data_IF_834523525813
#
_entry.id   IF_834523525813
#
_cell.length_a   1.000
_cell.length_b   1.000
_cell.length_c   1.000
_cell.angle_alpha   90.00
_cell.angle_beta   90.00
_cell.angle_gamma   90.00
#
_symmetry.space_group_name_H-M   'P 1'
#
loop_
_entity.id
_entity.type
_entity.pdbx_description
1 polymer ?
#
# COMPACT_ATOMS: atom_id res chain seq x y z
N UNK A 1 11.35 6.30 23.98
CA UNK A 1 10.93 6.20 22.21
C UNK A 1 11.42 7.56 21.34
N UNK A 2 11.80 7.09 20.42
CA UNK A 2 12.32 7.83 19.25
C UNK A 2 11.25 8.80 18.76
N UNK A 3 11.28 10.18 18.91
CA UNK A 3 10.51 11.35 17.93
C UNK A 3 10.46 10.57 16.68
N UNK A 4 9.06 10.37 15.80
CA UNK A 4 9.34 10.35 14.34
C UNK A 4 8.15 10.95 14.01
N UNK A 5 8.15 11.87 12.63
CA UNK A 5 7.25 11.83 12.00
C UNK A 5 7.24 11.98 10.33
N UNK A 6 6.53 11.67 9.88
CA UNK A 6 6.13 11.54 8.46
C UNK A 6 5.31 12.42 7.71
N UNK A 7 6.04 13.15 6.44
CA UNK A 7 5.47 14.54 6.05
C UNK A 7 4.95 13.84 4.18
N UNK A 8 4.46 13.94 4.03
CA UNK A 8 4.19 13.42 1.95
C UNK A 8 3.19 14.54 1.47
N UNK A 9 3.66 15.18 0.66
CA UNK A 9 3.08 16.28 -0.34
C UNK A 9 3.17 15.44 -2.02
N UNK A 10 2.36 15.33 -2.14
CA UNK A 10 2.08 15.25 -3.97
C UNK A 10 3.44 16.33 -4.58
N UNK A 11 4.04 16.07 -5.90
CA UNK A 11 5.01 17.45 -6.96
C UNK A 11 3.73 17.44 -7.71
N UNK A 12 4.09 18.44 -8.45
CA UNK A 12 3.63 19.33 -9.96
C UNK A 12 3.89 17.91 -10.73
N UNK A 13 5.40 18.25 -10.66
CA UNK A 13 6.22 16.90 -11.69
C UNK A 13 7.14 16.57 -11.14
N UNK A 14 7.96 15.54 -11.57
CA UNK A 14 9.14 14.92 -11.46
C UNK A 14 10.23 15.74 -11.89
N UNK A 15 11.11 15.91 -10.72
CA UNK A 15 12.32 16.54 -10.45
C UNK A 15 11.66 18.28 -9.63
N UNK A 16 10.49 18.46 -9.24
CA UNK A 16 10.08 19.91 -9.27
C UNK A 16 9.88 18.88 -7.29
N UNK A 17 10.65 19.19 -6.48
CA UNK A 17 9.97 18.48 -4.89
C UNK A 17 8.97 19.81 -4.37
N UNK A 18 8.24 19.29 -3.92
CA UNK A 18 7.06 19.71 -3.07
C UNK A 18 7.86 19.94 -1.36
N UNK A 19 7.22 21.06 -0.77
CA UNK A 19 7.90 21.85 0.40
C UNK A 19 6.52 21.01 1.07
N UNK A 20 6.37 19.70 1.94
CA UNK A 20 5.32 19.53 3.15
C UNK A 20 5.45 20.28 4.28
N UNK A 21 4.62 20.51 4.62
CA UNK A 21 4.03 21.27 5.86
C UNK A 21 3.57 20.14 7.24
N UNK A 22 3.69 20.71 8.70
CA UNK A 22 3.51 19.72 9.44
C UNK A 22 1.62 20.08 9.40
N UNK A 23 1.32 21.31 8.94
CA UNK A 23 0.01 21.18 9.23
C UNK A 23 -0.79 20.45 8.54
N UNK A 24 -0.59 20.65 6.60
CA UNK A 24 -1.55 20.18 5.79
C UNK A 24 -0.87 18.58 5.32
N UNK A 25 0.54 18.25 5.49
CA UNK A 25 0.95 17.08 4.98
C UNK A 25 1.59 16.11 6.12
N UNK A 26 0.85 16.01 7.29
CA UNK A 26 1.53 15.07 8.29
C UNK A 26 0.94 13.50 7.79
N UNK A 27 1.14 12.49 7.62
CA UNK A 27 0.79 11.43 7.73
C UNK A 27 0.97 10.11 9.15
N UNK A 28 -0.15 10.08 9.43
CA UNK A 28 -0.15 8.97 10.83
C UNK A 28 0.02 8.12 10.78
N UNK A 29 1.25 7.91 10.92
CA UNK A 29 1.67 6.19 10.23
C UNK A 29 2.20 5.46 11.67
N UNK A 30 2.79 4.30 11.93
CA UNK A 30 2.84 3.23 12.56
C UNK A 30 4.00 2.54 11.77
N UNK A 31 4.98 1.42 12.50
CA UNK A 31 5.85 0.68 11.98
C UNK A 31 6.64 1.82 11.14
N UNK A 32 7.18 2.48 10.96
CA UNK A 32 7.81 3.48 10.35
C UNK A 32 9.92 3.11 10.09
N UNK A 33 9.99 2.44 8.60
CA UNK A 33 11.08 2.02 9.00
C UNK A 33 12.05 2.88 7.48
N UNK A 34 12.83 3.60 7.79
CA UNK A 34 13.42 4.65 6.92
C UNK A 34 14.67 3.77 6.49
N UNK A 35 15.29 3.14 5.15
CA UNK A 35 16.16 2.96 4.74
C UNK A 35 17.45 3.75 4.32
N UNK A 36 18.51 4.76 4.91
CA UNK A 36 18.81 5.93 4.96
C UNK A 36 19.06 6.14 3.24
N UNK A 37 20.06 4.97 2.74
CA UNK A 37 20.85 4.56 1.71
C UNK A 37 20.49 3.63 1.43
N UNK A 38 19.96 3.20 -0.30
CA UNK A 38 20.12 2.25 -0.72
C UNK A 38 20.93 2.52 -1.78
N UNK A 39 21.85 1.28 -3.00
CA UNK A 39 22.04 1.69 -4.09
C UNK A 39 23.04 0.11 -4.28
N UNK A 40 23.92 0.28 -5.37
CA UNK A 40 24.89 -0.90 -5.75
C UNK A 40 26.47 -0.51 -5.36
N UNK A 41 27.00 -1.61 -5.01
CA UNK A 41 28.43 -1.29 -4.79
C UNK A 41 29.12 -1.98 -5.94
N UNK A 42 30.30 -1.05 -6.79
CA UNK A 42 30.54 -1.39 -8.03
C UNK A 42 32.34 -2.08 -7.97
N UNK A 43 32.23 -3.31 -7.42
CA UNK A 43 33.80 -3.61 -7.18
C UNK A 43 35.26 -2.47 -7.99
N UNK A 44 36.05 -2.66 -7.68
CA UNK A 44 37.02 -1.81 -8.26
C UNK A 44 38.29 -3.61 -8.77
N UNK A 45 38.13 -3.59 -9.48
CA UNK A 45 38.53 -5.04 -10.63
C UNK A 45 40.38 -4.66 -10.41
N UNK A 46 40.85 -4.05 -9.69
CA UNK A 46 42.04 -3.06 -10.47
C UNK A 46 43.42 -4.11 -10.08
N UNK A 47 44.36 -4.21 -11.06
CA UNK A 47 45.43 -5.38 -11.10
C UNK A 47 46.51 -4.87 -10.45
N UNK A 48 47.40 -5.50 -9.21
CA UNK A 48 48.21 -5.30 -8.55
C UNK A 48 49.18 -5.91 -7.95
N UNK A 49 50.52 -5.90 -7.59
CA UNK A 49 51.56 -6.64 -7.67
C UNK A 49 51.44 -7.42 -6.15
N UNK A 50 50.41 -6.91 -5.54
CA UNK A 50 50.23 -7.69 -4.02
C UNK A 50 48.81 -7.94 -3.88
N UNK A 51 48.72 -8.44 -2.82
CA UNK A 51 47.21 -8.84 -2.57
C UNK A 51 46.27 -8.03 -1.46
N UNK A 52 45.21 -8.31 -1.55
CA UNK A 52 44.39 -7.10 -0.44
C UNK A 52 43.07 -6.83 -1.21
N UNK A 53 41.82 -6.03 -0.74
CA UNK A 53 41.07 -5.77 -1.33
C UNK A 53 40.95 -4.27 -1.97
N UNK A 54 40.48 -4.64 -3.03
CA UNK A 54 40.21 -3.02 -3.85
C UNK A 54 39.45 -2.09 -3.40
N UNK A 55 38.51 -2.04 -2.95
CA UNK A 55 37.31 -1.31 -2.58
C UNK A 55 36.37 -1.57 -3.68
N UNK A 56 35.13 -0.68 -3.34
CA UNK A 56 34.10 -0.52 -4.23
C UNK A 56 33.48 0.84 -4.57
N UNK A 57 32.97 1.23 -5.63
CA UNK A 57 32.37 2.47 -5.25
C UNK A 57 30.64 2.41 -5.68
N UNK A 58 30.25 3.30 -5.06
CA UNK A 58 28.46 3.31 -5.07
C UNK A 58 27.80 3.54 -5.97
N UNK A 59 26.78 2.92 -6.69
CA UNK A 59 26.13 3.39 -7.70
C UNK A 59 24.57 3.48 -7.83
N UNK A 60 23.59 4.17 -8.28
CA UNK A 60 22.32 4.57 -7.68
C UNK A 60 21.96 4.49 -6.44
N UNK A 61 22.59 5.78 -5.96
CA UNK A 61 21.51 5.95 -4.88
C UNK A 61 20.59 6.65 -4.62
N UNK A 62 19.61 6.00 -4.19
CA UNK A 62 18.20 6.38 -3.77
C UNK A 62 17.99 6.10 -2.17
N UNK A 63 16.49 6.47 -2.01
CA UNK A 63 16.59 5.68 -0.64
C UNK A 63 15.52 5.03 -0.62
N UNK A 64 14.68 3.88 0.63
CA UNK A 64 13.39 3.52 0.63
C UNK A 64 12.67 3.89 2.29
N UNK A 65 11.20 3.80 1.96
CA UNK A 65 10.67 3.85 3.00
C UNK A 65 9.64 3.23 3.40
N UNK A 66 9.51 2.29 4.45
CA UNK A 66 8.42 1.39 4.86
C UNK A 66 7.63 2.02 5.64
N UNK A 67 6.12 2.20 5.86
CA UNK A 67 4.96 2.45 7.17
C UNK A 67 3.76 1.94 7.00
N UNK A 68 3.57 1.73 7.66
CA UNK A 68 1.71 1.55 7.99
C UNK A 68 1.12 2.63 8.40
N UNK A 69 -0.62 2.29 7.18
CA UNK A 69 -0.90 3.51 7.64
C UNK A 69 -2.60 2.97 8.09
N UNK A 70 -3.61 3.24 9.16
CA UNK A 70 -4.72 2.09 9.59
C UNK A 70 -5.61 2.83 8.42
N UNK A 71 -6.24 1.47 7.81
CA UNK A 71 -7.54 1.92 6.91
C UNK A 71 -8.86 2.89 7.01
N UNK A 72 -9.26 3.82 7.34
CA UNK A 72 -10.21 4.44 7.84
C UNK A 72 -10.55 5.43 6.97
N UNK A 73 -11.63 5.75 7.04
CA UNK A 73 -12.47 7.15 5.84
C UNK A 73 -12.37 8.23 6.73
N UNK A 74 -12.53 9.68 6.25
CA UNK A 74 -11.80 11.04 6.00
C UNK A 74 -13.00 11.04 7.37
N UNK A 75 -14.06 10.64 7.87
CA UNK A 75 -15.44 10.74 8.46
C UNK A 75 -16.35 11.46 7.84
N UNK A 76 -16.16 12.15 6.64
CA UNK A 76 -17.32 12.96 5.84
C UNK A 76 -17.39 12.79 4.60
N UNK A 77 -18.47 12.07 4.20
CA UNK A 77 -19.14 11.56 2.83
C UNK A 77 -18.38 12.46 1.53
N UNK A 78 -17.61 11.97 0.22
CA UNK A 78 -17.23 13.03 -0.59
C UNK A 78 -16.41 14.04 -0.05
N UNK A 79 -15.45 13.54 0.99
CA UNK A 79 -14.31 13.99 1.35
C UNK A 79 -12.80 13.13 1.30
N UNK A 80 -11.91 13.42 0.46
CA UNK A 80 -10.59 12.53 0.55
C UNK A 80 -10.60 12.09 2.14
N UNK A 81 -9.54 10.67 2.38
CA UNK A 81 -9.07 10.31 3.39
C UNK A 81 -7.87 10.96 3.41
N UNK A 82 -7.13 11.37 4.56
CA UNK A 82 -5.90 11.92 4.98
C UNK A 82 -4.88 11.00 4.02
N UNK A 83 -5.24 9.82 4.00
CA UNK A 83 -3.99 8.70 3.40
C UNK A 83 -4.04 8.49 1.67
N UNK A 84 -4.82 9.29 1.09
CA UNK A 84 -5.23 9.38 -0.60
C UNK A 84 -3.88 9.90 -1.43
N UNK A 85 -2.97 10.81 -0.94
CA UNK A 85 -2.06 11.28 -1.40
C UNK A 85 -0.82 10.08 -1.62
N UNK A 86 -0.69 9.26 -0.20
CA UNK A 86 0.33 8.15 -0.49
C UNK A 86 -0.21 7.13 -1.23
N UNK A 87 -1.32 6.92 -0.59
CA UNK A 87 -2.20 5.98 -2.36
C UNK A 87 -2.38 6.14 -3.40
N UNK A 88 -2.06 7.47 -3.72
CA UNK A 88 -2.29 7.82 -5.61
C UNK A 88 -0.58 7.89 -6.14
N UNK A 89 0.30 7.46 -5.34
CA UNK A 89 1.86 7.90 -5.36
C UNK A 89 2.00 5.92 -5.63
N UNK A 90 1.36 4.99 -5.17
CA UNK A 90 1.29 3.48 -5.65
C UNK A 90 0.65 3.36 -6.69
N UNK A 91 0.24 4.12 -7.57
CA UNK A 91 -0.61 3.95 -8.87
C UNK A 91 -2.11 3.81 -8.90
N UNK A 92 -3.30 4.92 -8.32
CA UNK A 92 -4.05 4.96 -8.01
C UNK A 92 -4.72 6.54 -8.30
N UNK A 93 -5.57 6.77 -9.23
CA UNK A 93 -6.29 7.31 -9.66
C UNK A 93 -7.37 7.83 -8.11
N UNK A 94 -7.90 9.13 -8.15
CA UNK A 94 -8.82 9.19 -7.05
C UNK A 94 -10.15 10.36 -8.21
N UNK A 95 -11.20 9.88 -7.30
CA UNK A 95 -12.57 10.71 -7.93
C UNK A 95 -13.16 11.24 -6.87
N UNK A 96 -13.79 12.24 -6.87
CA UNK A 96 -14.90 12.89 -5.55
C UNK A 96 -15.71 13.25 -6.61
N UNK A 97 -17.02 12.20 -5.65
CA UNK A 97 -17.76 12.45 -5.53
C UNK A 97 -18.49 13.57 -4.26
N UNK A 98 -19.01 15.07 -4.50
CA UNK A 98 -18.85 15.59 -3.14
C UNK A 98 -20.27 14.93 -2.79
N UNK A 99 -20.22 14.88 -1.33
CA UNK A 99 -21.23 14.74 -0.58
C UNK A 99 -21.47 13.07 -0.36
N UNK A 100 -21.17 12.70 -1.60
CA UNK A 100 -22.04 11.12 -1.45
C UNK A 100 -20.18 10.00 -1.17
N UNK A 101 -19.14 10.00 -1.95
CA UNK A 101 -17.74 9.02 -2.13
C UNK A 101 -16.91 9.52 -2.73
N UNK A 102 -15.44 8.78 -2.07
CA UNK A 102 -14.32 8.83 -3.13
C UNK A 102 -13.64 7.70 -3.32
N UNK A 103 -13.57 7.11 -4.74
CA UNK A 103 -13.28 6.43 -5.57
C UNK A 103 -11.61 6.23 -5.54
N UNK A 104 -10.94 5.40 -5.56
CA UNK A 104 -10.04 4.92 -5.46
C UNK A 104 -9.83 3.95 -7.12
N UNK A 105 -9.49 3.92 -7.80
CA UNK A 105 -8.97 2.66 -9.01
C UNK A 105 -7.50 3.18 -9.19
N UNK A 106 -7.01 1.45 -9.84
CA UNK A 106 -5.82 1.79 -10.33
C UNK A 106 -5.39 2.45 -11.67
N UNK A 107 -4.22 3.37 -11.96
CA UNK A 107 -4.25 3.60 -13.33
C UNK A 107 -2.96 3.30 -13.82
N UNK A 108 -2.37 2.92 -15.57
CA UNK A 108 -1.23 2.49 -15.83
C UNK A 108 -0.70 3.67 -16.88
N UNK A 109 -1.17 5.04 -16.21
CA UNK A 109 0.02 6.48 -16.04
C UNK A 109 -0.54 7.46 -15.59
N UNK A 110 -0.19 7.94 -15.43
CA UNK A 110 -0.15 9.80 -14.58
C UNK A 110 0.12 9.80 -13.72
N UNK A 111 0.18 9.00 -12.54
CA UNK A 111 0.11 8.70 -11.22
C UNK A 111 1.34 9.51 -10.89
N UNK A 112 1.20 10.38 -9.35
CA UNK A 112 1.99 11.40 -9.36
C UNK A 112 2.79 10.72 -8.56
N UNK A 113 4.14 11.41 -8.38
CA UNK A 113 5.24 11.62 -7.28
C UNK A 113 5.13 12.18 -6.30
N UNK A 114 5.69 11.78 -4.97
CA UNK A 114 5.99 12.38 -3.64
C UNK A 114 6.95 12.51 -3.35
N UNK A 115 7.06 14.41 -2.57
CA UNK A 115 8.34 14.36 -1.53
C UNK A 115 8.07 13.78 -0.25
N UNK A 116 8.75 13.19 0.31
CA UNK A 116 8.62 12.24 1.54
C UNK A 116 9.70 13.40 2.42
N UNK A 117 9.51 13.71 3.52
CA UNK A 117 10.10 14.37 4.63
C UNK A 117 10.01 13.50 6.01
N UNK A 118 10.86 12.48 6.59
CA UNK A 118 11.02 11.99 7.79
C UNK A 118 11.82 12.60 8.59
N UNK A 119 11.38 12.68 9.61
CA UNK A 119 12.13 13.26 11.16
C UNK A 119 12.11 11.99 12.05
N UNK A 120 13.58 11.80 12.74
CA UNK A 120 13.93 11.12 13.51
C UNK A 120 14.62 11.98 14.90
N UNK A 121 14.22 11.93 16.21
CA UNK A 121 14.75 12.78 16.96
C UNK A 121 15.79 13.93 16.38
N UNK A 122 15.13 14.64 14.98
CA UNK A 122 15.75 16.17 14.66
C UNK A 122 16.68 15.90 13.95
N UNK A 123 17.03 14.63 13.25
CA UNK A 123 17.50 14.17 11.81
C UNK A 123 16.43 14.35 11.29
N UNK A 124 16.48 14.86 9.96
CA UNK A 124 15.42 14.91 8.84
C UNK A 124 16.27 14.11 8.01
N UNK A 125 15.36 13.11 6.95
CA UNK A 125 15.77 13.05 5.73
C UNK A 125 14.58 12.96 4.84
N UNK A 126 15.19 13.21 3.12
CA UNK A 126 13.85 13.69 2.28
C UNK A 126 14.61 12.17 1.49
N UNK A 127 13.14 12.09 0.60
CA UNK A 127 12.80 11.13 -0.45
C UNK A 127 11.90 12.17 -1.88
N UNK A 128 12.74 12.41 -2.42
CA UNK A 128 11.75 13.05 -3.70
C UNK A 128 11.45 12.15 -4.89
N UNK A 129 10.60 12.69 -5.67
CA UNK A 129 10.58 11.74 -6.92
C UNK A 129 9.73 10.43 -6.63
N UNK A 130 9.38 10.69 -5.50
CA UNK A 130 8.91 9.32 -4.70
C UNK A 130 7.55 8.43 -5.52
N UNK A 131 8.11 7.06 -5.72
CA UNK A 131 6.99 6.57 -6.08
C UNK A 131 6.70 4.91 -5.06
N UNK A 132 5.53 4.70 -5.35
CA UNK A 132 5.10 3.47 -4.01
C UNK A 132 4.44 2.41 -4.48
N UNK A 133 4.14 1.15 -3.59
CA UNK A 133 3.79 -0.06 -3.52
C UNK A 133 2.64 0.12 -2.28
N UNK A 134 1.91 -0.43 -2.68
CA UNK A 134 0.74 -0.97 -0.94
C UNK A 134 0.37 -2.12 -1.05
N UNK A 135 0.38 -2.77 -0.07
CA UNK A 135 -0.79 -4.14 0.39
C UNK A 135 -1.91 -3.48 1.23
N UNK A 136 -3.03 -4.49 1.40
CA UNK A 136 -3.83 -4.38 2.69
C UNK A 136 -4.10 -5.47 3.50
N UNK A 137 -4.16 -5.10 4.50
CA UNK A 137 -4.72 -6.56 5.60
C UNK A 137 -5.67 -6.22 6.47
N UNK A 138 -6.29 -6.60 6.19
CA UNK A 138 -8.34 -6.63 7.11
C UNK A 138 -8.56 -8.32 7.55
N UNK A 139 -7.58 -8.35 9.27
CA UNK A 139 -7.80 -9.48 10.11
C UNK A 139 -8.24 -9.82 10.96
N UNK A 140 -9.44 -10.37 11.39
CA UNK A 140 -10.27 -10.46 12.29
C UNK A 140 -9.67 -9.86 13.34
N UNK A 141 -10.47 -9.07 14.29
CA UNK A 141 -10.02 -8.98 15.84
C UNK A 141 -8.96 -7.85 16.04
N UNK A 142 -7.86 -7.85 14.44
CA UNK A 142 -7.26 -6.45 14.23
C UNK A 142 -7.83 -5.03 13.44
N UNK A 143 -6.62 -4.18 13.42
CA UNK A 143 -7.11 -2.97 12.87
C UNK A 143 -6.63 -3.04 11.68
N UNK A 144 -7.54 -2.69 10.53
CA UNK A 144 -7.30 -2.81 9.37
C UNK A 144 -6.34 -1.93 8.67
N UNK A 145 -5.26 -2.44 8.05
CA UNK A 145 -4.00 -1.67 7.72
C UNK A 145 -3.67 -1.59 6.25
N UNK A 146 -2.95 -0.70 5.77
CA UNK A 146 -2.19 -0.07 4.37
C UNK A 146 -0.61 -0.37 4.84
N UNK A 147 -0.33 -1.36 4.20
CA UNK A 147 1.47 -1.26 4.53
C UNK A 147 2.03 -0.16 2.86
N UNK A 148 2.97 0.14 3.08
CA UNK A 148 3.52 1.14 2.33
C UNK A 148 5.31 0.93 2.14
N UNK A 149 5.28 0.69 0.99
CA UNK A 149 6.98 0.86 0.61
C UNK A 149 6.89 1.84 -0.41
N UNK A 150 8.07 2.92 -0.43
CA UNK A 150 8.49 3.78 -1.35
C UNK A 150 9.91 3.93 -1.62
N UNK A 151 10.16 4.18 -2.74
CA UNK A 151 11.18 4.47 -3.24
C UNK A 151 11.99 6.07 -3.65
N UNK A 152 12.94 6.56 -3.81
CA UNK A 152 12.79 7.83 -4.64
C UNK A 152 14.30 8.19 -4.73
N UNK A 153 14.17 9.67 -5.17
CA UNK A 153 15.60 10.03 -4.88
C UNK A 153 16.30 10.37 -3.78
N UNK A 154 17.30 10.58 -3.65
CA UNK A 154 18.76 10.77 -2.59
C UNK A 154 18.73 11.81 -2.64
N UNK A 155 18.52 12.58 -1.20
CA UNK A 155 19.25 13.65 -0.23
C UNK A 155 19.80 13.89 0.83
N UNK A 156 21.12 14.60 0.83
CA UNK A 156 21.72 14.71 1.98
C UNK A 156 20.61 14.83 3.56
N UNK A 157 21.21 13.89 4.42
CA UNK A 157 20.47 14.16 5.64
C UNK A 157 20.35 15.37 6.08
N UNK A 158 20.06 16.36 7.25
CA UNK A 158 19.97 17.60 7.40
C UNK A 158 19.60 17.41 9.09
N UNK A 159 20.08 18.35 9.90
CA UNK A 159 19.71 18.35 11.48
C UNK A 159 18.56 19.52 11.28
N UNK A 160 17.71 19.60 11.83
CA UNK A 160 16.50 20.34 12.30
C UNK A 160 15.78 20.05 13.82
N UNK A 161 14.95 21.76 13.81
CA UNK A 161 14.11 20.95 15.14
C UNK A 161 12.55 20.19 14.60
N UNK A 162 12.43 19.37 14.98
CA UNK A 162 10.83 18.42 14.86
C UNK A 162 10.04 19.74 14.75
N UNK A 163 8.95 19.76 13.15
CA UNK A 163 7.99 20.50 13.09
C UNK A 163 7.33 20.89 14.17
N UNK A 164 6.80 21.85 14.60
CA UNK A 164 5.46 22.49 15.44
C UNK A 164 4.15 22.36 14.23
N UNK A 165 3.30 21.97 15.13
CA UNK A 165 1.69 22.31 14.54
C UNK A 165 1.47 21.05 13.48
N UNK A 166 1.41 19.56 14.09
CA UNK A 166 1.54 18.72 13.47
C UNK A 166 -0.06 18.70 13.45
N UNK A 167 -0.70 18.07 12.59
CA UNK A 167 -2.41 17.61 13.10
C UNK A 167 -2.42 16.54 11.74
N UNK A 168 -3.02 15.80 12.89
CA UNK A 168 -3.97 14.34 12.33
C UNK A 168 -5.29 14.50 12.42
N UNK A 169 -6.12 15.65 12.53
CA UNK A 169 -7.40 15.48 12.58
C UNK A 169 -8.64 15.02 11.46
N UNK A 170 -7.41 15.04 10.51
CA UNK A 170 -8.14 13.94 9.32
C UNK A 170 -7.97 12.92 9.15
N UNK A 171 -6.91 11.95 10.47
CA UNK A 171 -7.40 10.26 10.50
C UNK A 171 -8.22 10.37 11.87
N UNK A 172 -9.09 9.12 11.30
CA UNK A 172 -9.94 8.88 11.83
C UNK A 172 -9.78 7.44 12.50
N UNK A 173 -10.55 7.50 13.85
CA UNK A 173 -9.89 6.38 14.44
C UNK A 173 -10.42 5.23 13.62
N UNK A 174 -9.54 4.43 13.77
CA UNK A 174 -10.16 2.99 12.62
C UNK A 174 -11.07 1.73 13.59
N UNK A 175 -11.74 1.30 12.76
CA UNK A 175 -12.86 0.26 13.42
C UNK A 175 -11.61 -0.68 13.19
N UNK A 176 -12.44 -1.93 14.39
CA UNK A 176 -11.92 -3.30 14.15
C UNK A 176 -12.35 -4.30 13.46
N UNK A 177 -11.21 -4.78 12.73
CA UNK A 177 -12.40 -5.75 11.02
C UNK A 177 -13.14 -6.84 12.37
N UNK A 178 -14.46 -7.66 11.89
CA UNK A 178 -15.26 -8.24 12.68
C UNK A 178 -16.33 -7.74 11.66
N UNK A 179 -17.68 -9.12 12.37
CA UNK A 179 -18.97 -9.08 12.21
C UNK A 179 -19.90 -7.69 12.65
N UNK A 180 -18.93 -6.59 13.74
CA UNK A 180 -19.75 -5.45 14.11
C UNK A 180 -19.44 -4.11 13.19
N UNK A 181 -18.68 -4.04 12.54
CA UNK A 181 -17.47 -2.93 11.63
C UNK A 181 -17.17 -3.48 10.28
N UNK A 182 -17.40 -5.11 9.79
CA UNK A 182 -17.06 -5.49 8.99
C UNK A 182 -18.66 -6.06 8.33
N UNK A 183 -19.74 -5.70 7.74
CA UNK A 183 -21.31 -6.04 7.89
C UNK A 183 -21.28 -7.19 6.46
N UNK A 184 -20.13 -6.80 5.36
CA UNK A 184 -20.51 -7.87 4.33
C UNK A 184 -19.15 -7.93 3.72
N UNK A 185 -18.96 -9.09 3.62
CA UNK A 185 -17.74 -9.94 2.82
C UNK A 185 -18.55 -11.04 2.29
N UNK A 186 -17.97 -10.75 0.61
CA UNK A 186 -18.85 -12.10 -0.56
C UNK A 186 -17.22 -12.23 -1.03
N UNK A 187 -17.32 -13.64 -0.76
CA UNK A 187 -16.36 -14.00 -2.20
C UNK A 187 -16.95 -14.81 -3.12
N UNK A 188 -16.94 -15.05 -4.37
CA UNK A 188 -17.17 -15.87 -5.13
C UNK A 188 -19.01 -15.96 -4.98
N UNK A 189 -19.27 -14.82 -4.79
CA UNK A 189 -20.93 -14.77 -4.10
C UNK A 189 -21.53 -15.24 -3.06
N UNK A 190 -20.77 -16.19 -2.23
CA UNK A 190 -20.41 -16.57 -0.81
C UNK A 190 -19.97 -15.70 0.03
N UNK A 191 -21.51 -15.73 0.93
CA UNK A 191 -21.30 -14.97 2.45
C UNK A 191 -19.98 -15.50 3.41
N UNK A 192 -19.11 -15.07 3.61
CA UNK A 192 -17.92 -16.19 4.04
C UNK A 192 -17.81 -15.52 5.19
N UNK A 193 -17.44 -16.57 6.43
CA UNK A 193 -17.26 -16.24 7.92
C UNK A 193 -15.55 -16.06 7.60
N UNK A 194 -15.16 -14.86 7.77
CA UNK A 194 -13.57 -14.88 7.53
C UNK A 194 -12.63 -14.46 8.57
N UNK A 195 -11.02 -14.42 8.58
CA UNK A 195 -10.10 -14.42 9.48
C UNK A 195 -9.41 -14.01 9.08
N UNK A 196 -8.77 -14.09 7.74
CA UNK A 196 -7.99 -13.30 7.15
C UNK A 196 -8.24 -12.63 6.36
N UNK A 197 -8.00 -11.61 5.56
CA UNK A 197 -7.74 -11.09 4.02
C UNK A 197 -6.91 -9.97 3.75
N UNK A 198 -6.71 -10.12 2.67
CA UNK A 198 -5.27 -9.34 2.09
C UNK A 198 -4.97 -9.51 0.70
N UNK A 199 -4.73 -7.95 0.24
CA UNK A 199 -4.75 -7.96 -0.91
C UNK A 199 -3.14 -6.79 -0.83
N UNK A 200 -2.20 -7.72 -2.15
CA UNK A 200 -1.04 -6.53 -2.52
C UNK A 200 -1.46 -6.36 -4.15
N UNK A 201 -1.03 -4.91 -4.12
CA UNK A 201 -1.29 -4.24 -5.62
C UNK A 201 0.44 -5.02 -6.36
N UNK A 202 0.91 -5.36 -5.37
CA UNK A 202 2.82 -6.04 -5.97
C UNK A 202 3.20 -5.21 -7.14
N UNK A 203 2.74 -3.54 -7.18
CA UNK A 203 3.93 -2.53 -7.93
C UNK A 203 5.60 -2.60 -8.00
N UNK A 204 5.67 -3.11 -9.22
CA UNK A 204 7.73 -3.64 -9.18
C UNK A 204 8.09 -2.04 -8.99
N UNK A 205 8.77 -1.95 -8.07
CA UNK A 205 9.51 -0.67 -7.57
C UNK A 205 10.77 -1.10 -8.03
N UNK A 206 11.30 -0.43 -8.14
CA UNK A 206 13.14 -0.09 -9.73
C UNK A 206 13.92 1.21 -9.30
N UNK A 207 14.87 1.25 -9.10
CA UNK A 207 15.38 2.38 -9.29
C UNK A 207 16.20 1.87 -10.53
N UNK A 208 15.96 2.92 -11.53
CA UNK A 208 16.59 3.02 -12.88
C UNK A 208 17.65 4.18 -12.80
N UNK A 209 19.19 3.78 -12.86
CA UNK A 209 20.03 4.23 -13.49
C UNK A 209 20.75 4.22 -14.23
N UNK A 210 20.52 5.18 -15.33
CA UNK A 210 21.00 5.63 -16.73
C UNK A 210 22.18 6.35 -17.00
N UNK A 211 22.86 6.73 -18.15
CA UNK A 211 23.62 7.95 -19.03
C UNK A 211 22.65 9.06 -18.88
N UNK A 212 22.95 9.79 -17.87
CA UNK A 212 22.12 11.39 -18.22
C UNK A 212 20.50 11.09 -17.45
N UNK A 213 20.21 10.10 -16.97
CA UNK A 213 18.74 9.61 -16.34
C UNK A 213 19.01 8.79 -15.24
N UNK A 214 18.51 9.06 -14.08
CA UNK A 214 18.01 8.33 -13.00
C UNK A 214 16.51 8.34 -12.30
N UNK A 215 16.46 7.41 -11.79
CA UNK A 215 14.90 7.91 -11.07
C UNK A 215 14.09 6.41 -10.60
N UNK A 216 13.06 6.86 -9.62
CA UNK A 216 12.19 5.74 -9.34
C UNK A 216 11.57 5.03 -10.24
N UNK A 217 10.89 3.89 -10.75
CA UNK A 217 10.08 3.55 -11.67
C UNK A 217 9.27 2.39 -10.91
N UNK A 218 8.30 2.03 -11.42
CA UNK A 218 7.03 1.01 -11.50
C UNK A 218 6.65 0.80 -12.48
N UNK A 219 6.68 0.07 -13.57
CA UNK A 219 6.55 -0.72 -14.75
C UNK A 219 5.71 -1.63 -14.92
N UNK A 220 5.31 -2.17 -13.64
CA UNK A 220 3.85 -3.11 -14.10
C UNK A 220 3.46 -3.71 -12.58
N UNK A 221 2.75 -4.14 -12.35
CA UNK A 221 1.73 -4.59 -10.92
C UNK A 221 1.29 -5.48 -11.17
N UNK A 222 1.38 -6.77 -10.84
CA UNK A 222 0.84 -8.09 -10.47
C UNK A 222 0.04 -8.45 -9.20
N UNK A 223 -1.24 -7.85 -9.15
CA UNK A 223 -1.92 -7.49 -8.17
C UNK A 223 -2.74 -9.21 -7.40
N UNK A 224 -2.09 -9.59 -6.22
CA UNK A 224 -2.60 -10.91 -5.61
C UNK A 224 -3.19 -10.88 -4.18
N UNK A 225 -3.99 -11.43 -3.50
CA UNK A 225 -4.29 -11.57 -2.37
C UNK A 225 -4.53 -12.99 -1.92
N UNK A 226 -5.28 -12.70 -0.55
CA UNK A 226 -4.83 -14.06 0.02
C UNK A 226 -6.66 -13.92 1.16
N UNK A 227 -7.37 -14.36 1.12
CA UNK A 227 -8.55 -14.65 1.82
C UNK A 227 -8.47 -16.09 2.51
N UNK A 228 -8.66 -16.56 4.34
CA UNK A 228 -9.01 -17.44 4.85
C UNK A 228 -10.33 -17.44 5.36
N UNK A 229 -11.19 -18.43 5.29
CA UNK A 229 -12.55 -18.44 5.48
C UNK A 229 -12.49 -19.71 5.75
N UNK A 230 -13.76 -19.92 6.62
CA UNK A 230 -14.58 -21.18 7.33
C UNK A 230 -14.99 -22.57 6.11
N UNK A 231 -13.95 -23.02 5.70
CA UNK A 231 -14.63 -23.99 4.44
C UNK A 231 -16.12 -24.55 4.44
N UNK A 232 -16.65 -24.15 3.36
CA UNK A 232 -17.98 -24.51 3.06
C UNK A 232 -17.98 -25.50 3.06
N UNK A 233 -19.43 -26.30 2.62
CA UNK A 233 -19.57 -27.97 2.19
C UNK A 233 -19.64 -27.43 0.60
N UNK A 234 -18.91 -28.80 0.12
CA UNK A 234 -18.95 -28.77 -1.17
C UNK A 234 -19.91 -28.88 -2.24
N UNK A 235 -21.20 -29.01 -1.62
CA UNK A 235 -22.68 -28.64 -2.00
C UNK A 235 -22.85 -26.61 -2.08
N UNK A 236 -22.40 -26.26 -1.16
CA UNK A 236 -22.57 -24.81 -1.34
C UNK A 236 -21.90 -24.22 -1.87
N UNK A 237 -20.70 -24.40 -1.96
CA UNK A 237 -19.10 -24.07 -2.91
C UNK A 237 -18.39 -25.14 -3.24
N UNK A 238 -17.84 -25.84 -4.33
CA UNK A 238 -16.91 -26.68 -4.68
C UNK A 238 -15.42 -25.60 -5.40
N UNK A 239 -14.71 -25.49 -3.91
CA UNK A 239 -13.41 -24.99 -4.16
C UNK A 239 -12.94 -25.50 -4.95
N UNK A 240 -12.53 -27.02 -5.26
CA UNK A 240 -11.66 -28.06 -5.86
C UNK A 240 -12.32 -27.65 -7.57
N UNK A 241 -13.45 -27.52 -8.04
CA UNK A 241 -13.31 -27.52 -9.22
C UNK A 241 -13.59 -26.30 -9.98
N UNK A 242 -13.76 -25.13 -8.52
CA UNK A 242 -13.34 -23.45 -9.14
C UNK A 242 -11.89 -23.36 -9.47
N UNK A 243 -11.02 -23.94 -8.90
CA UNK A 243 -9.50 -23.67 -8.93
C UNK A 243 -9.25 -24.73 -10.12
N UNK A 244 -9.54 -25.67 -10.23
CA UNK A 244 -9.87 -26.74 -11.75
C UNK A 244 -9.91 -26.15 -13.00
N UNK A 245 -11.22 -25.27 -12.81
CA UNK A 245 -11.98 -25.05 -14.12
C UNK A 245 -11.39 -23.06 -14.16
N UNK A 246 -10.24 -22.99 -13.62
CA UNK A 246 -9.92 -21.25 -13.11
C UNK A 246 -10.82 -20.12 -13.12
N UNK A 247 -12.29 -20.66 -12.59
CA UNK A 247 -13.54 -19.46 -12.41
C UNK A 247 -13.19 -18.53 -11.98
N UNK A 248 -13.76 -17.48 -12.73
CA UNK A 248 -13.77 -16.13 -12.10
C UNK A 248 -14.87 -15.75 -11.24
N UNK A 249 -14.41 -15.14 -10.39
CA UNK A 249 -15.49 -14.52 -9.37
C UNK A 249 -15.27 -13.26 -8.87
N UNK A 250 -16.18 -12.51 -7.94
CA UNK A 250 -16.54 -11.09 -7.16
C UNK A 250 -15.68 -11.22 -6.23
N UNK A 251 -15.35 -10.68 -5.19
CA UNK A 251 -15.22 -10.32 -3.80
C UNK A 251 -15.76 -8.92 -3.63
N UNK A 252 -16.29 -8.67 -2.67
CA UNK A 252 -16.75 -7.33 -2.00
C UNK A 252 -16.64 -7.34 -0.61
N UNK A 253 -15.83 -6.60 0.14
CA UNK A 253 -15.90 -6.13 1.39
C UNK A 253 -16.00 -5.30 1.81
N UNK A 254 -17.06 -4.37 2.77
CA UNK A 254 -17.35 -3.10 3.20
C UNK A 254 -17.20 -3.07 4.51
N UNK A 255 -16.07 -2.26 5.38
CA UNK A 255 -15.92 -2.05 6.65
C UNK A 255 -16.36 -0.74 6.90
N UNK A 256 -16.70 -0.75 8.09
CA UNK A 256 -17.38 0.45 8.68
C UNK A 256 -18.81 0.84 8.56
N UNK A 257 -19.21 1.35 8.96
CA UNK A 257 -20.92 1.56 9.61
C UNK A 257 -21.60 2.47 9.78
N UNK A 258 -20.43 3.86 9.62
CA UNK A 258 -20.97 5.38 9.89
C UNK A 258 -20.45 6.16 8.18
N UNK A 259 -21.11 6.42 7.68
CA UNK A 259 -21.06 7.51 6.32
C UNK A 259 -20.10 8.09 6.31
N UNK A 260 -19.22 8.82 5.53
CA UNK A 260 -17.52 9.06 5.69
C UNK A 260 -16.76 8.23 6.05
N UNK A 261 -16.83 7.37 6.90
CA UNK A 261 -15.79 6.38 7.49
C UNK A 261 -16.26 4.40 7.14
N UNK A 262 -16.94 4.84 6.07
CA UNK A 262 -16.89 3.38 4.99
C UNK A 262 -16.02 3.45 3.95
N UNK A 263 -15.07 1.97 4.62
CA UNK A 263 -14.21 2.09 3.15
C UNK A 263 -14.63 0.45 2.54
N UNK A 264 -15.20 0.28 1.32
CA UNK A 264 -15.03 -0.22 0.19
C UNK A 264 -14.53 -1.04 -0.66
N UNK A 265 -13.94 -2.46 -0.28
CA UNK A 265 -12.78 -3.02 -1.56
C UNK A 265 -13.95 -3.67 -2.70
N UNK A 266 -13.85 -3.15 -3.61
CA UNK A 266 -14.67 -4.30 -5.19
C UNK A 266 -13.68 -4.83 -5.80
N UNK A 267 -13.32 -6.04 -5.87
CA UNK A 267 -13.00 -7.00 -6.39
C UNK A 267 -13.74 -8.04 -7.51
N UNK A 268 -13.58 -6.88 -9.33
CA UNK A 268 -14.97 -7.41 -9.83
C UNK A 268 -14.69 -8.58 -10.47
N UNK A 269 -13.00 -9.03 -10.53
CA UNK A 269 -12.95 -10.16 -11.53
C UNK A 269 -11.62 -10.62 -10.75
N UNK A 270 -11.56 -11.87 -9.45
CA UNK A 270 -10.34 -12.59 -9.52
C UNK A 270 -10.32 -14.20 -9.89
N UNK A 271 -9.10 -14.63 -9.81
CA UNK A 271 -9.18 -16.12 -9.61
C UNK A 271 -7.95 -16.94 -8.72
N UNK A 272 -9.17 -17.74 -7.97
CA UNK A 272 -8.17 -18.49 -7.08
C UNK A 272 -7.09 -19.64 -7.65
N UNK A 273 -6.47 -19.51 -6.81
CA UNK A 273 -5.20 -20.66 -7.00
C UNK A 273 -5.17 -21.80 -5.77
N UNK A 274 -4.70 -22.74 -6.12
CA UNK A 274 -4.54 -23.66 -5.11
C UNK A 274 -4.34 -23.51 -4.00
N UNK A 275 -5.50 -24.02 -3.13
CA UNK A 275 -5.39 -24.22 -1.45
C UNK A 275 -4.86 -24.82 -0.57
N UNK A 276 -4.81 -24.16 1.05
CA UNK A 276 -4.35 -25.47 1.89
C UNK A 276 -5.83 -24.96 3.21
N UNK A 277 -5.78 -26.17 3.63
CA UNK A 277 -6.72 -25.94 4.48
C UNK A 277 -5.85 -26.30 5.74
N UNK A 278 -6.73 -25.52 7.57
CA UNK A 278 -5.92 -25.48 8.37
C UNK A 278 -6.95 -26.03 9.45
N UNK A 279 -6.80 -26.69 10.75
CA UNK A 279 -8.10 -26.03 11.74
C UNK A 279 -7.36 -24.85 12.81
N UNK A 280 -8.76 -24.47 12.94
CA UNK A 280 -8.62 -23.03 13.97
C UNK A 280 -9.61 -23.27 14.64
N UNK A 281 -8.95 -24.12 16.32
CA UNK A 281 -10.19 -24.44 17.22
C UNK A 281 -11.07 -25.49 17.36
N UNK A 282 -11.06 -25.74 15.87
CA UNK A 282 -11.73 -27.20 15.87
C UNK A 282 -12.85 -26.93 14.32
N UNK A 283 -12.51 -25.61 13.83
CA UNK A 283 -13.27 -25.83 12.85
C UNK A 283 -12.20 -25.68 11.78
N UNK A 284 -12.68 -26.27 10.71
CA UNK A 284 -11.96 -26.25 9.61
C UNK A 284 -11.46 -24.66 8.69
N UNK A 285 -10.51 -24.21 8.38
CA UNK A 285 -10.23 -23.39 7.93
C UNK A 285 -9.42 -23.46 6.26
N UNK A 286 -10.10 -22.56 5.36
CA UNK A 286 -9.45 -22.59 3.74
C UNK A 286 -9.20 -21.62 3.69
N UNK A 287 -7.91 -21.90 3.47
CA UNK A 287 -6.81 -20.74 2.77
C UNK A 287 -6.68 -20.31 1.50
N UNK A 288 -6.92 -19.76 0.93
CA UNK A 288 -7.10 -19.75 -0.93
C UNK A 288 -6.26 -18.37 -1.26
N UNK A 289 -5.20 -18.08 -2.03
CA UNK A 289 -4.40 -17.39 -2.30
C UNK A 289 -5.70 -16.91 -3.70
N UNK A 290 -5.75 -15.58 -4.20
CA UNK A 290 -6.60 -14.90 -5.74
C UNK A 290 -5.35 -13.93 -6.47
N UNK A 291 -5.17 -14.28 -7.44
CA UNK A 291 -5.08 -13.39 -8.45
C UNK A 291 -6.19 -12.25 -8.87
N UNK A 292 -6.09 -11.19 -8.75
CA UNK A 292 -6.90 -9.77 -8.97
C UNK A 292 -6.63 -9.72 -10.67
N UNK A 293 -7.82 -9.82 -11.16
CA UNK A 293 -7.53 -9.53 -13.09
C UNK A 293 -8.48 -7.96 -13.37
N UNK A 294 -8.14 -7.36 -14.36
CA UNK A 294 -8.74 -6.83 -15.20
C UNK A 294 -9.91 -7.50 -15.62
N UNK A 295 -11.28 -6.38 -15.89
CA UNK A 295 -12.25 -6.96 -17.15
C UNK A 295 -11.92 -5.51 -18.04
N UNK A 296 -12.16 -4.71 -17.71
CA UNK A 296 -12.45 -3.09 -18.68
C UNK A 296 -11.45 -1.97 -18.48
N UNK A 297 -10.17 -2.53 -18.12
CA UNK A 297 -8.84 -1.24 -18.08
C UNK A 297 -8.27 -1.89 -16.72
N UNK A 298 -8.05 -0.26 -16.06
CA UNK A 298 -7.24 -0.32 -14.83
C UNK A 298 -8.69 -0.75 -13.58
N UNK A 299 -9.19 -1.73 -13.57
CA UNK A 299 -10.55 -2.16 -13.23
C UNK A 299 -10.54 -3.18 -12.16
N UNK A 300 -9.07 -4.12 -11.68
CA UNK A 300 -8.98 -4.81 -10.99
C UNK A 300 -9.14 -5.02 -9.83
N UNK A 301 -9.20 -3.48 -8.76
CA UNK A 301 -9.47 -3.38 -7.46
C UNK A 301 -10.14 -1.83 -7.83
N UNK A 302 -11.68 -2.10 -7.04
CA UNK A 302 -12.23 0.06 -6.73
C UNK A 302 -11.80 -0.23 -5.28
N UNK A 303 -11.41 1.35 -4.20
CA UNK A 303 -11.61 1.50 -3.19
C UNK A 303 -12.68 2.62 -3.10
N UNK A 304 -13.95 2.37 -2.01
CA UNK A 304 -14.58 3.35 -2.25
C UNK A 304 -15.03 3.68 -0.74
N UNK A 305 -14.86 4.99 -0.64
CA UNK A 305 -15.21 5.94 0.75
C UNK A 305 -16.31 6.62 0.99
N UNK A 306 -17.14 6.54 1.80
CA UNK A 306 -18.32 6.55 1.79
C UNK A 306 -18.85 6.93 3.20
#
# INVERSE_FOLDING_TARGET
MKKMLLLAAVQTAVGTPAVPTAAANAIMCRAQSPELIAGDQVPRQLIRPFKGNSGKLFAGEHRKLTFEVELAGSGVAGKAPAWGPVLRACGFSETITVGQDVVYMPVSEGEPVLTLWGYIDGTKYVIEDAKGNVSFELNAKGIPVMKFEFIGTYAPLTEGAMPTGVDYSAFMQPKTVGKKNTPTFTFYGLQACTSAFSIAMANQLEWKERINCAGASSPDRQPTGSVTLEMPKATTKDWGEVVREGTLGEAILVHGTVPGNIVELQLPQIQCGPFSIQDDGGDAMLTLPFDLMPDLGDDELSIIVR
#
